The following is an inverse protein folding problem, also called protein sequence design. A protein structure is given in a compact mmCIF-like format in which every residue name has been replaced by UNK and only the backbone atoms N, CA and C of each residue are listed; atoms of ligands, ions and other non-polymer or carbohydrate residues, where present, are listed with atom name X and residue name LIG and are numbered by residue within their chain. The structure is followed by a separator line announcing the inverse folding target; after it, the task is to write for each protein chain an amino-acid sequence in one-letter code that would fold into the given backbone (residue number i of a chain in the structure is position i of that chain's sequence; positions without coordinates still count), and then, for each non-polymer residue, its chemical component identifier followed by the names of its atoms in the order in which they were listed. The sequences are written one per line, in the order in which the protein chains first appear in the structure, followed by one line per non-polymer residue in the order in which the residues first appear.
data_IF_622544611958
#
_entry.id   IF_622544611958
#
_cell.length_a   1.000
_cell.length_b   1.000
_cell.length_c   1.000
_cell.angle_alpha   90.00
_cell.angle_beta   90.00
_cell.angle_gamma   90.00
#
_symmetry.space_group_name_H-M   'P 1'
#
loop_
_entity.id
_entity.type
_entity.pdbx_description
1 polymer ?
#
# COMPACT_ATOMS: atom_id res chain seq x y z
N UNK A 1 -33.57 25.71 -37.00
CA UNK A 1 -34.68 25.23 -36.13
C UNK A 1 -33.69 23.96 -35.34
N UNK A 2 -33.03 23.83 -34.81
CA UNK A 2 -31.87 22.28 -34.86
C UNK A 2 -31.57 22.30 -32.81
N UNK A 3 -32.26 23.20 -32.29
CA UNK A 3 -31.33 23.26 -31.07
C UNK A 3 -32.46 22.63 -29.93
N UNK A 4 -33.80 21.44 -30.32
CA UNK A 4 -33.88 20.79 -29.34
C UNK A 4 -34.00 20.04 -28.99
N UNK A 5 -33.24 18.90 -30.26
CA UNK A 5 -32.07 17.89 -30.31
C UNK A 5 -31.39 17.89 -28.85
N UNK A 6 -30.66 18.40 -28.84
CA UNK A 6 -29.34 19.07 -27.59
C UNK A 6 -30.03 19.20 -26.10
N UNK A 7 -31.28 19.25 -25.99
CA UNK A 7 -32.04 19.36 -24.50
C UNK A 7 -32.78 18.71 -24.07
N UNK A 8 -32.83 17.35 -24.92
CA UNK A 8 -33.79 16.11 -24.63
C UNK A 8 -33.11 15.02 -24.73
N UNK A 9 -31.11 15.30 -24.69
CA UNK A 9 -30.65 14.17 -24.14
C UNK A 9 -30.04 14.47 -22.78
N UNK A 10 -30.10 13.82 -21.62
CA UNK A 10 -29.41 14.15 -20.38
C UNK A 10 -28.39 13.34 -20.69
N UNK A 11 -28.30 12.27 -21.47
CA UNK A 11 -27.27 11.07 -21.55
C UNK A 11 -25.65 11.64 -22.11
N UNK A 12 -26.43 12.84 -22.95
CA UNK A 12 -24.67 13.17 -23.90
C UNK A 12 -24.16 13.87 -22.90
N UNK A 13 -24.20 14.86 -22.18
CA UNK A 13 -23.84 15.42 -21.06
C UNK A 13 -22.97 14.33 -19.99
N UNK A 14 -23.22 13.54 -19.64
CA UNK A 14 -22.91 12.40 -18.78
C UNK A 14 -22.02 11.41 -19.60
N UNK A 15 -20.99 11.96 -20.02
CA UNK A 15 -19.77 11.05 -20.11
C UNK A 15 -19.32 10.86 -18.70
N UNK A 16 -19.66 9.62 -18.33
CA UNK A 16 -18.99 9.24 -16.95
C UNK A 16 -17.77 8.68 -16.85
N UNK A 17 -16.71 9.65 -16.38
CA UNK A 17 -15.21 9.42 -16.04
C UNK A 17 -15.50 8.28 -15.18
N UNK A 18 -15.39 7.14 -16.16
CA UNK A 18 -14.93 5.54 -15.65
C UNK A 18 -13.54 5.78 -14.82
N UNK A 19 -13.52 6.11 -13.24
CA UNK A 19 -12.62 6.17 -12.07
C UNK A 19 -11.90 5.23 -12.57
N UNK A 20 -10.89 4.87 -12.97
CA UNK A 20 -9.51 4.16 -13.03
C UNK A 20 -8.88 4.47 -11.82
N UNK A 21 -8.53 2.99 -10.75
CA UNK A 21 -8.07 1.93 -11.73
C UNK A 21 -9.14 1.05 -10.87
N UNK A 22 -9.54 -0.02 -11.85
CA UNK A 22 -9.91 -1.21 -11.72
C UNK A 22 -9.47 -1.99 -10.73
N UNK A 23 -8.35 -1.59 -10.37
CA UNK A 23 -7.28 -2.91 -9.28
C UNK A 23 -6.86 -2.17 -8.61
N UNK A 24 -7.16 -2.48 -7.39
CA UNK A 24 -6.55 -1.82 -5.88
C UNK A 24 -5.33 -2.13 -6.06
N UNK A 25 -4.74 -1.87 -5.62
CA UNK A 25 -2.72 -1.78 -5.23
C UNK A 25 -2.78 -2.87 -4.30
N UNK A 26 -2.51 -4.21 -4.21
CA UNK A 26 -2.32 -5.15 -3.28
C UNK A 26 -1.95 -4.70 -2.12
N UNK A 27 -2.88 -4.99 -1.27
CA UNK A 27 -2.51 -4.68 0.39
C UNK A 27 -0.89 -5.09 0.21
N UNK A 28 -0.16 -4.05 0.70
CA UNK A 28 1.38 -4.55 1.20
C UNK A 28 1.33 -5.18 2.42
N UNK A 29 1.71 -6.54 2.60
CA UNK A 29 1.35 -6.55 4.09
C UNK A 29 3.56 -6.30 4.92
N UNK A 30 4.39 -5.76 4.04
CA UNK A 30 5.37 -5.71 4.36
C UNK A 30 5.59 -4.23 5.84
N UNK A 31 4.71 -2.86 5.67
CA UNK A 31 4.45 -2.42 6.66
C UNK A 31 4.53 -3.06 7.97
N UNK A 32 3.50 -4.45 8.48
CA UNK A 32 3.55 -4.84 9.46
C UNK A 32 4.37 -5.22 9.96
N UNK A 33 4.88 -6.63 9.01
CA UNK A 33 6.55 -7.03 9.84
C UNK A 33 7.62 -6.08 10.46
N UNK A 34 7.68 -4.77 9.58
CA UNK A 34 8.44 -3.72 9.54
C UNK A 34 8.15 -3.16 11.23
N UNK A 35 7.05 -3.01 11.32
CA UNK A 35 6.29 -2.63 12.89
C UNK A 35 6.96 -3.40 14.00
N UNK A 36 6.37 -4.81 13.55
CA UNK A 36 6.30 -5.87 14.68
C UNK A 36 8.24 -6.21 14.79
N UNK A 37 8.81 -6.11 13.99
CA UNK A 37 10.59 -5.77 13.54
C UNK A 37 10.80 -4.89 14.92
N UNK A 38 10.46 -3.39 14.48
CA UNK A 38 10.63 -2.47 15.52
C UNK A 38 10.17 -2.67 16.99
N UNK A 39 9.42 -2.95 17.04
CA UNK A 39 8.60 -3.47 18.58
C UNK A 39 9.17 -4.58 19.10
N UNK A 40 9.49 -5.83 18.68
CA UNK A 40 10.66 -6.59 19.36
C UNK A 40 11.97 -6.17 19.58
N UNK A 41 12.77 -5.14 18.48
CA UNK A 41 13.62 -4.74 18.55
C UNK A 41 13.60 -3.75 20.64
N UNK A 42 12.79 -2.66 20.34
CA UNK A 42 12.69 -1.93 21.17
C UNK A 42 12.65 -3.16 22.43
N UNK A 43 11.65 -4.20 22.37
CA UNK A 43 11.57 -4.75 23.58
C UNK A 43 12.41 -5.84 24.30
N UNK A 44 12.89 -6.37 22.91
CA UNK A 44 14.28 -7.22 23.08
C UNK A 44 15.28 -6.85 23.39
N UNK A 45 15.85 -5.50 22.75
CA UNK A 45 17.07 -5.59 23.19
C UNK A 45 17.55 -4.28 24.65
N UNK A 46 15.76 -4.75 25.59
CA UNK A 46 15.61 -4.15 27.04
C UNK A 46 15.85 -5.87 27.77
N UNK A 47 15.76 -6.66 27.19
CA UNK A 47 15.51 -7.91 27.87
C UNK A 47 16.46 -8.94 27.94
N UNK A 48 16.93 -9.12 26.66
CA UNK A 48 18.00 -10.38 26.25
C UNK A 48 18.06 -10.05 24.97
N UNK A 49 19.75 -10.22 24.77
CA UNK A 49 20.25 -9.79 24.22
C UNK A 49 20.04 -10.52 22.41
N UNK A 50 19.46 -12.22 22.65
CA UNK A 50 19.37 -13.30 21.79
C UNK A 50 18.09 -12.43 21.15
N UNK A 51 16.76 -11.97 21.62
CA UNK A 51 15.46 -11.47 20.99
C UNK A 51 15.99 -10.24 20.53
N UNK A 52 17.01 -9.29 20.80
CA UNK A 52 17.26 -8.31 20.08
C UNK A 52 18.06 -8.57 18.92
N UNK A 53 18.59 -9.67 18.63
CA UNK A 53 19.79 -10.35 17.21
C UNK A 53 17.98 -10.51 16.44
N UNK A 54 17.29 -11.34 17.38
CA UNK A 54 16.28 -12.00 16.15
C UNK A 54 15.42 -10.74 15.43
N UNK A 55 14.67 -9.97 16.75
CA UNK A 55 14.28 -8.92 15.95
C UNK A 55 14.74 -8.17 15.15
N UNK A 56 16.76 -8.06 15.35
CA UNK A 56 16.94 -7.11 14.00
C UNK A 56 16.84 -7.84 12.68
N UNK A 57 17.21 -8.94 12.67
CA UNK A 57 17.08 -9.83 11.61
C UNK A 57 15.58 -9.92 11.11
N UNK A 58 14.68 -9.86 11.60
CA UNK A 58 13.03 -9.87 10.94
C UNK A 58 13.38 -8.11 10.76
N UNK A 59 13.70 -7.02 11.06
CA UNK A 59 13.32 -5.92 10.75
C UNK A 59 14.16 -5.52 9.40
N UNK A 60 15.43 -5.90 9.38
CA UNK A 60 16.38 -5.90 7.87
C UNK A 60 15.47 -6.66 6.90
N UNK A 61 15.36 -8.08 7.05
CA UNK A 61 14.56 -8.55 5.95
C UNK A 61 13.16 -8.44 5.64
N UNK A 62 12.17 -7.54 6.40
CA UNK A 62 11.26 -6.82 6.72
C UNK A 62 11.45 -5.68 5.51
N UNK A 63 12.83 -4.57 6.14
CA UNK A 63 13.27 -3.81 4.90
C UNK A 63 13.58 -4.42 4.06
N UNK A 64 14.30 -4.96 3.74
CA UNK A 64 14.97 -5.90 2.29
C UNK A 64 13.97 -6.11 1.49
N UNK A 65 12.78 -6.50 1.73
CA UNK A 65 11.47 -7.00 1.35
C UNK A 65 10.48 -5.69 1.22
N UNK A 66 10.41 -5.14 1.36
CA UNK A 66 9.70 -3.50 1.51
C UNK A 66 10.01 -2.97 0.12
N UNK A 67 11.72 -2.99 0.92
CA UNK A 67 12.37 -1.56 -1.25
C UNK A 67 12.25 -2.86 -1.93
N UNK A 68 12.67 -4.19 -1.98
CA UNK A 68 12.55 -4.82 -3.27
C UNK A 68 10.72 -4.34 -3.81
N UNK A 69 10.05 -4.26 -3.26
CA UNK A 69 8.97 -4.36 -3.50
C UNK A 69 8.37 -2.83 -4.26
N UNK A 70 9.01 -1.61 -3.54
CA UNK A 70 8.90 -0.74 -4.19
C UNK A 70 10.16 -0.26 -5.11
N UNK A 71 10.79 -1.50 -5.43
CA UNK A 71 11.71 -1.10 -6.48
C UNK A 71 11.54 -2.09 -7.92
N UNK A 72 10.66 -3.08 -7.84
CA UNK A 72 9.88 -3.51 -8.63
C UNK A 72 8.47 -3.04 -9.24
N UNK A 73 8.27 -2.30 -8.97
CA UNK A 73 7.14 -1.09 -9.42
C UNK A 73 7.77 -0.09 -10.40
#
# INVERSE_FOLDING_TARGET
MNNTEEIKNPAARVETVKAKPEILPKPTYWPFFLALGIVFLGWGLLTTWLISVAGLIILITALSGWLNILRHE
#
